data_IF_842147544321
#
_entry.id   IF_842147544321
#
_cell.length_a   1.000
_cell.length_b   1.000
_cell.length_c   1.000
_cell.angle_alpha   90.00
_cell.angle_beta   90.00
_cell.angle_gamma   90.00
#
_symmetry.space_group_name_H-M   'P 1'
#
loop_
_entity.id
_entity.type
_entity.pdbx_description
1 polymer ?
#
# COMPACT_ATOMS: atom_id res chain seq x y z
N UNK A 1 -0.95 74.69 47.55
CA UNK A 1 -1.78 75.42 47.92
C UNK A 1 -3.58 75.56 47.31
N UNK A 2 -4.71 74.86 48.36
CA UNK A 2 -6.14 74.81 47.96
C UNK A 2 -6.30 74.15 46.99
N UNK A 3 -7.26 73.25 46.80
CA UNK A 3 -8.42 73.14 46.73
C UNK A 3 -9.26 73.22 45.38
N UNK A 4 -10.05 71.55 45.55
CA UNK A 4 -11.60 70.89 45.02
C UNK A 4 -12.13 72.44 44.00
N UNK A 5 -13.18 71.73 42.97
CA UNK A 5 -14.13 71.64 42.91
C UNK A 5 -15.25 70.46 41.88
N UNK A 6 -15.98 69.74 42.09
CA UNK A 6 -16.64 69.40 41.18
C UNK A 6 -17.91 70.43 40.20
N UNK A 7 -18.79 69.60 39.32
CA UNK A 7 -20.00 69.46 39.37
C UNK A 7 -20.60 68.68 37.27
N UNK A 8 -21.01 67.46 37.35
CA UNK A 8 -22.09 66.96 37.06
C UNK A 8 -22.43 66.95 35.67
N UNK A 9 -23.03 65.34 35.58
CA UNK A 9 -24.25 65.06 34.68
C UNK A 9 -24.04 65.13 33.63
N UNK A 10 -24.19 64.19 32.38
CA UNK A 10 -25.24 63.91 31.63
C UNK A 10 -25.46 62.87 30.73
N UNK A 11 -26.20 61.68 31.11
CA UNK A 11 -26.28 60.87 30.79
C UNK A 11 -27.19 61.20 29.06
N UNK A 12 -26.97 59.92 27.99
CA UNK A 12 -28.25 60.04 26.88
C UNK A 12 -27.56 58.74 26.28
N UNK A 13 -27.75 57.42 26.46
CA UNK A 13 -29.19 57.07 25.61
C UNK A 13 -28.95 56.70 24.53
N UNK A 14 -28.47 55.55 24.20
CA UNK A 14 -28.82 54.46 23.39
C UNK A 14 -28.23 54.37 21.84
N UNK A 15 -28.11 52.75 21.19
CA UNK A 15 -28.40 52.07 19.68
C UNK A 15 -26.56 52.28 19.43
N UNK A 16 -26.38 50.74 19.78
CA UNK A 16 -25.34 50.19 18.89
C UNK A 16 -26.43 48.91 18.59
N UNK A 17 -26.87 48.99 17.21
CA UNK A 17 -27.45 47.86 16.16
C UNK A 17 -26.42 46.89 16.19
N UNK A 18 -26.45 45.60 16.64
CA UNK A 18 -25.36 44.76 16.50
C UNK A 18 -25.62 43.89 15.04
N UNK A 19 -25.09 44.85 14.10
CA UNK A 19 -24.75 44.69 12.86
C UNK A 19 -23.19 44.19 12.33
N UNK A 20 -22.70 42.81 12.98
CA UNK A 20 -21.76 42.84 12.22
C UNK A 20 -21.62 42.72 10.72
N UNK A 21 -20.15 42.84 10.45
CA UNK A 21 -20.12 43.76 8.83
C UNK A 21 -20.15 41.91 8.36
N UNK A 22 -21.08 41.98 7.38
CA UNK A 22 -20.87 40.49 6.48
C UNK A 22 -19.64 40.74 5.53
N UNK A 23 -18.18 40.86 6.37
CA UNK A 23 -17.16 40.48 5.03
C UNK A 23 -17.67 39.29 4.56
N UNK A 24 -17.38 39.59 3.19
CA UNK A 24 -17.13 38.25 2.26
C UNK A 24 -16.11 37.11 2.68
N UNK A 25 -14.86 37.40 3.93
CA UNK A 25 -14.21 36.96 4.21
C UNK A 25 -14.20 36.41 5.46
N UNK A 26 -15.11 36.18 6.28
CA UNK A 26 -15.87 35.44 7.50
C UNK A 26 -16.03 34.06 7.21
N UNK A 27 -16.39 34.22 5.60
CA UNK A 27 -16.40 32.58 5.06
C UNK A 27 -15.33 31.91 4.67
N UNK A 28 -14.21 32.41 4.56
CA UNK A 28 -13.05 32.11 4.80
C UNK A 28 -12.34 30.98 5.98
N UNK A 29 -12.70 31.65 7.09
CA UNK A 29 -11.97 31.18 8.40
C UNK A 29 -12.88 30.21 8.79
N UNK A 30 -13.46 29.28 7.98
CA UNK A 30 -14.51 28.41 8.30
C UNK A 30 -13.88 27.19 7.38
N UNK A 31 -13.36 27.50 6.40
CA UNK A 31 -12.73 26.16 5.87
C UNK A 31 -11.46 25.70 6.25
N UNK A 32 -11.30 25.28 7.27
CA UNK A 32 -10.66 23.89 7.32
C UNK A 32 -11.09 22.65 6.04
N UNK A 33 -10.50 22.85 4.96
CA UNK A 33 -10.76 22.38 4.12
C UNK A 33 -9.45 22.14 2.87
N UNK A 34 -8.78 21.30 3.58
CA UNK A 34 -7.85 20.90 2.24
C UNK A 34 -8.42 20.58 1.12
N UNK A 35 -8.01 21.63 -0.11
CA UNK A 35 -8.88 21.77 -1.05
C UNK A 35 -8.63 20.62 -1.92
N UNK A 36 -10.64 20.40 -2.20
CA UNK A 36 -10.59 19.04 -2.98
C UNK A 36 -10.67 19.08 -3.76
N UNK A 37 -9.52 17.78 -4.14
CA UNK A 37 -8.80 17.33 -5.97
C UNK A 37 -9.82 16.92 -6.67
N UNK A 38 -9.74 17.49 -7.84
CA UNK A 38 -10.92 17.60 -8.77
C UNK A 38 -10.23 15.77 -9.50
N UNK A 39 -11.34 14.61 -10.25
CA UNK A 39 -10.73 13.51 -10.48
C UNK A 39 -9.36 13.79 -11.85
N UNK A 40 -9.34 14.87 -12.47
CA UNK A 40 -7.93 15.31 -13.06
C UNK A 40 -6.76 15.45 -12.52
N UNK A 41 -6.95 15.97 -11.05
CA UNK A 41 -5.74 16.75 -10.16
C UNK A 41 -5.36 15.19 -10.07
N UNK A 42 -6.26 14.26 -9.50
CA UNK A 42 -6.27 13.13 -8.93
C UNK A 42 -5.52 12.30 -10.08
N UNK A 43 -5.86 11.75 -11.22
CA UNK A 43 -5.12 11.37 -12.13
C UNK A 43 -3.97 11.84 -12.64
N UNK A 44 -3.50 13.12 -12.67
CA UNK A 44 -1.94 13.67 -13.00
C UNK A 44 -1.22 13.39 -11.38
N UNK A 45 -2.22 13.47 -10.76
CA UNK A 45 -1.18 13.30 -8.83
C UNK A 45 -0.46 11.95 -9.45
N UNK A 46 -1.24 10.92 -9.54
CA UNK A 46 -1.59 9.04 -9.89
C UNK A 46 -0.53 8.80 -11.34
N UNK A 47 -0.46 9.90 -12.28
CA UNK A 47 0.73 9.99 -13.39
C UNK A 47 1.77 10.28 -12.61
N UNK A 48 2.35 11.66 -11.91
CA UNK A 48 3.15 11.75 -11.34
C UNK A 48 3.90 11.02 -10.17
N UNK A 49 3.10 10.02 -9.49
CA UNK A 49 3.55 9.12 -8.78
C UNK A 49 4.39 7.80 -9.97
N UNK A 50 3.62 7.74 -10.72
CA UNK A 50 4.12 6.43 -11.57
C UNK A 50 5.41 6.57 -12.09
N UNK A 51 5.65 8.08 -12.65
CA UNK A 51 6.84 8.59 -13.51
C UNK A 51 7.78 8.79 -12.68
N UNK A 52 7.59 8.62 -10.91
CA UNK A 52 8.72 8.75 -10.01
C UNK A 52 9.09 7.73 -8.97
N UNK A 53 8.78 6.15 -9.78
CA UNK A 53 8.67 5.77 -8.84
C UNK A 53 9.91 4.61 -9.00
N UNK A 54 10.93 5.19 -9.27
CA UNK A 54 12.54 4.93 -9.07
C UNK A 54 13.11 5.90 -7.96
N UNK A 55 12.63 6.76 -7.78
CA UNK A 55 12.87 7.98 -6.91
C UNK A 55 12.28 7.47 -5.33
N UNK A 56 11.31 6.85 -5.14
CA UNK A 56 10.64 6.40 -3.83
C UNK A 56 11.82 5.37 -3.31
N UNK A 57 11.34 5.67 -1.92
CA UNK A 57 11.35 3.84 -1.16
C UNK A 57 10.70 3.29 -1.57
N UNK A 58 11.26 1.94 -1.85
CA UNK A 58 10.67 0.35 -1.88
C UNK A 58 10.50 -0.28 -0.64
N UNK A 59 9.70 -0.89 -0.59
CA UNK A 59 9.58 -2.13 0.48
C UNK A 59 8.46 -2.81 -0.23
N UNK A 60 9.12 -3.93 -0.71
CA UNK A 60 8.45 -5.31 -1.02
C UNK A 60 8.01 -6.33 0.12
N UNK A 61 7.16 -7.15 0.06
CA UNK A 61 6.57 -8.28 0.79
C UNK A 61 7.26 -9.33 0.18
N UNK A 62 6.98 -10.49 0.93
CA UNK A 62 7.51 -11.90 -0.08
C UNK A 62 6.50 -12.42 -0.73
N UNK A 63 6.70 -13.28 -1.81
CA UNK A 63 5.45 -14.02 -2.21
C UNK A 63 4.84 -14.55 -1.73
N UNK A 64 3.74 -14.48 -1.24
CA UNK A 64 2.52 -15.49 -0.30
C UNK A 64 1.98 -15.98 -1.38
N UNK A 65 2.08 -17.47 -0.61
CA UNK A 65 0.94 -18.16 -1.53
C UNK A 65 0.43 -18.71 -0.91
N UNK A 66 -1.09 -18.64 -0.68
CA UNK A 66 -2.05 -19.64 -0.19
C UNK A 66 -3.49 -20.23 -1.41
N UNK A 67 -3.17 -21.83 -1.27
CA UNK A 67 -3.59 -22.37 -2.55
C UNK A 67 -3.27 -22.46 -3.61
N UNK A 68 -3.79 -21.93 -4.80
CA UNK A 68 -2.82 -21.73 -5.56
C UNK A 68 -2.86 -19.98 -6.14
N UNK A 69 -3.26 -19.08 -5.47
CA UNK A 69 -2.67 -17.56 -5.85
C UNK A 69 -1.69 -17.16 -4.59
N UNK A 70 -1.06 -16.43 -5.44
CA UNK A 70 0.40 -15.98 -5.12
C UNK A 70 -0.15 -14.60 -4.65
N UNK A 71 0.22 -13.65 -3.94
CA UNK A 71 -0.06 -12.30 -3.74
C UNK A 71 1.49 -11.84 -2.81
N UNK A 72 1.69 -10.38 -3.59
CA UNK A 72 2.65 -9.46 -3.02
C UNK A 72 2.07 -8.45 -3.07
N UNK A 73 2.72 -7.32 -2.25
CA UNK A 73 2.35 -6.10 -2.31
C UNK A 73 3.80 -5.35 -2.09
N UNK A 74 4.16 -4.29 -3.08
CA UNK A 74 4.92 -3.51 -3.18
C UNK A 74 4.41 -1.78 -2.41
N UNK A 75 5.07 -1.35 -1.33
CA UNK A 75 4.95 0.05 -1.03
C UNK A 75 5.93 0.52 -1.25
N UNK A 76 5.80 2.12 -1.64
CA UNK A 76 6.21 3.19 -2.37
C UNK A 76 6.39 4.94 -1.37
N UNK A 77 7.17 5.03 -0.83
CA UNK A 77 6.87 6.15 0.03
C UNK A 77 8.15 7.13 -0.62
N UNK A 78 7.56 9.13 -0.27
CA UNK A 78 8.27 9.83 -0.30
C UNK A 78 8.52 10.34 1.20
N UNK A 79 10.12 10.32 1.51
CA UNK A 79 10.76 11.20 2.70
C UNK A 79 9.75 10.23 3.93
N UNK A 80 9.45 8.95 3.72
CA UNK A 80 8.96 7.56 4.92
C UNK A 80 7.48 8.16 4.75
N UNK A 81 6.74 8.47 3.94
CA UNK A 81 5.41 9.25 3.91
C UNK A 81 4.68 7.90 2.91
N UNK A 82 3.81 7.32 2.95
CA UNK A 82 3.42 6.26 2.17
C UNK A 82 3.02 6.95 0.75
N UNK A 83 2.87 6.72 -0.69
CA UNK A 83 2.89 7.53 -1.44
C UNK A 83 1.59 6.38 -2.89
N UNK A 84 1.94 4.55 -2.19
CA UNK A 84 1.78 3.78 -3.33
C UNK A 84 1.65 2.73 -2.24
N UNK A 85 0.56 1.97 -2.39
CA UNK A 85 1.02 0.44 -2.62
C UNK A 85 0.09 -0.01 -3.67
N UNK A 86 1.35 -1.15 -4.61
CA UNK A 86 0.60 -1.84 -5.08
C UNK A 86 0.80 -3.44 -4.83
N UNK A 87 -0.56 -4.05 -4.86
CA UNK A 87 -0.84 -4.72 -4.35
C UNK A 87 -0.57 -5.64 -5.65
N UNK A 88 0.20 -7.13 -6.15
CA UNK A 88 -0.14 -8.22 -7.08
C UNK A 88 -0.87 -9.13 -6.64
N UNK A 89 -2.33 -10.03 -7.16
CA UNK A 89 -2.29 -11.40 -6.60
C UNK A 89 -2.51 -11.82 -8.49
N UNK A 90 -1.88 -13.23 -8.30
CA UNK A 90 -1.78 -14.22 -9.04
C UNK A 90 -2.48 -15.94 -9.28
N UNK A 91 -3.16 -16.18 -10.04
CA UNK A 91 -3.96 -17.48 -9.87
C UNK A 91 -3.39 -18.03 -10.77
N UNK A 92 -2.45 -19.12 -10.47
CA UNK A 92 -1.87 -19.77 -11.82
C UNK A 92 -2.57 -19.90 -13.17
N UNK A 93 -2.23 -19.14 -14.26
CA UNK A 93 -2.66 -19.60 -15.84
C UNK A 93 -4.35 -19.21 -15.53
N UNK A 94 -4.79 -18.77 -14.55
CA UNK A 94 -6.63 -17.90 -14.94
C UNK A 94 -6.26 -16.83 -14.75
N UNK A 95 -5.50 -15.79 -13.82
CA UNK A 95 -6.09 -14.66 -13.67
C UNK A 95 -4.57 -13.78 -13.36
N UNK A 96 -5.10 -12.66 -13.09
CA UNK A 96 -3.84 -11.69 -12.56
C UNK A 96 -4.65 -10.76 -12.09
N UNK A 97 -4.10 -9.83 -10.82
CA UNK A 97 -4.37 -8.70 -10.09
C UNK A 97 -3.81 -7.81 -10.16
N UNK A 98 -4.00 -7.10 -10.35
CA UNK A 98 -2.69 -5.67 -10.03
C UNK A 98 -3.63 -4.80 -9.54
N UNK A 99 -3.74 -4.14 -8.08
CA UNK A 99 -4.27 -2.97 -7.26
C UNK A 99 -3.17 -2.04 -6.82
N UNK A 100 -3.54 -1.01 -7.59
CA UNK A 100 -2.63 0.51 -7.14
C UNK A 100 -3.60 1.09 -5.93
N UNK A 101 -2.65 1.71 -5.39
CA UNK A 101 -4.03 2.58 -4.42
C UNK A 101 -2.90 3.76 -3.75
N UNK A 102 -3.68 4.60 -4.51
CA UNK A 102 -2.63 6.10 -4.12
C UNK A 102 -3.16 7.31 -3.13
N UNK A 103 -1.85 7.14 -2.48
CA UNK A 103 -2.21 8.12 -0.91
C UNK A 103 -2.11 9.45 -1.31
N UNK A 104 -2.45 10.46 -0.88
CA UNK A 104 -2.04 11.86 -0.46
C UNK A 104 -2.91 12.39 0.89
N UNK A 105 -1.02 12.87 1.71
CA UNK A 105 -1.17 12.64 2.83
C UNK A 105 -2.08 12.06 3.80
N UNK A 106 -1.91 10.58 3.85
CA UNK A 106 -2.53 9.30 4.35
C UNK A 106 -4.01 9.29 3.67
N UNK A 107 -4.62 9.62 2.83
CA UNK A 107 -5.86 9.63 2.36
C UNK A 107 -5.56 8.90 0.92
N UNK A 108 -6.41 7.99 1.06
CA UNK A 108 -7.00 7.01 -0.15
C UNK A 108 -7.33 7.76 -1.06
N UNK A 109 -6.93 8.40 -2.12
CA UNK A 109 -7.50 9.27 -2.92
C UNK A 109 -8.09 8.62 -4.35
N UNK A 110 -7.39 7.42 -5.08
CA UNK A 110 -7.66 6.57 -5.92
C UNK A 110 -6.90 5.18 -6.04
N UNK A 111 -8.14 4.34 -6.15
CA UNK A 111 -8.19 2.86 -6.20
C UNK A 111 -7.97 2.79 -7.45
N UNK A 112 -7.03 1.97 -8.57
CA UNK A 112 -6.77 1.95 -9.81
C UNK A 112 -6.62 -0.12 -9.85
N UNK A 113 -7.71 -0.81 -10.36
CA UNK A 113 -7.68 -2.42 -10.63
C UNK A 113 -7.29 -2.97 -11.79
N UNK A 114 -6.33 -3.35 -12.32
CA UNK A 114 -6.49 -4.34 -13.45
C UNK A 114 -6.55 -5.60 -13.12
N UNK A 115 -7.42 -6.28 -13.86
CA UNK A 115 -7.87 -7.82 -13.88
C UNK A 115 -7.65 -8.19 -15.46
N UNK A 116 -6.87 -8.86 -15.27
CA UNK A 116 -6.32 -9.95 -16.73
C UNK A 116 -7.04 -10.91 -16.66
N UNK A 117 -7.57 -11.79 -16.98
CA UNK A 117 -8.44 -13.04 -16.99
C UNK A 117 -7.60 -14.09 -18.46
N UNK A 118 -7.18 -14.62 -18.27
CA UNK A 118 -6.54 -15.74 -19.30
C UNK A 118 -8.15 -16.80 -19.52
N UNK A 119 -8.55 -17.51 -20.35
CA UNK A 119 -9.96 -18.23 -20.63
C UNK A 119 -9.32 -18.50 -22.23
N UNK A 120 -9.41 -19.91 -22.50
CA UNK A 120 -9.37 -20.49 -24.03
C UNK A 120 -8.37 -19.57 -24.89
N UNK A 121 -7.25 -19.67 -24.12
CA UNK A 121 -6.13 -18.63 -24.92
C UNK A 121 -6.20 -17.10 -25.93
N UNK A 122 -7.95 -16.54 -24.84
CA UNK A 122 -7.91 -15.66 -24.71
C UNK A 122 -7.75 -14.56 -24.31
N UNK A 123 -7.15 -13.55 -23.86
CA UNK A 123 -7.07 -12.62 -22.81
C UNK A 123 -7.58 -11.44 -22.52
N UNK A 124 -8.62 -10.88 -21.29
CA UNK A 124 -9.85 -9.93 -21.54
C UNK A 124 -9.09 -9.16 -20.41
N UNK A 125 -8.62 -8.02 -20.44
CA UNK A 125 -8.10 -6.76 -19.51
C UNK A 125 -9.27 -6.62 -19.13
N UNK A 126 -9.53 -5.92 -18.11
CA UNK A 126 -10.12 -4.89 -17.50
C UNK A 126 -9.64 -3.95 -16.58
N UNK A 127 -10.06 -2.96 -16.98
CA UNK A 127 -9.01 -1.69 -15.57
C UNK A 127 -10.14 -0.96 -14.77
N UNK A 128 -10.67 -0.91 -13.89
CA UNK A 128 -11.79 -0.27 -12.88
C UNK A 128 -10.74 1.11 -12.48
N UNK A 129 -10.97 2.58 -12.02
CA UNK A 129 -10.30 3.83 -11.06
C UNK A 129 -11.42 4.04 -10.46
N UNK A 130 -11.35 4.22 -9.24
CA UNK A 130 -12.15 4.21 -7.93
C UNK A 130 -11.57 5.52 -7.70
N UNK A 131 -12.14 6.78 -7.58
CA UNK A 131 -12.02 7.81 -7.17
C UNK A 131 -12.71 8.57 -6.09
N UNK A 132 -11.70 9.29 -4.65
CA UNK A 132 -12.36 9.03 -3.64
C UNK A 132 -11.58 9.99 -2.84
N UNK A 133 -12.92 10.64 -2.09
CA UNK A 133 -12.68 12.06 -0.79
C UNK A 133 -12.81 11.63 0.52
N UNK A 134 -12.40 11.65 1.82
CA UNK A 134 -12.94 11.34 2.57
C UNK A 134 -13.01 9.67 3.13
N UNK A 135 -12.53 8.96 2.61
CA UNK A 135 -12.73 7.37 2.12
C UNK A 135 -13.82 7.10 1.43
N UNK A 136 -14.82 8.34 0.32
CA UNK A 136 -16.18 8.01 0.40
C UNK A 136 -15.61 8.15 -1.13
N UNK A 137 -15.77 6.88 -1.95
CA UNK A 137 -15.79 6.85 -3.57
C UNK A 137 -16.84 7.56 -3.99
N UNK A 138 -16.30 8.53 -5.19
CA UNK A 138 -17.03 9.31 -6.11
C UNK A 138 -17.46 9.82 -7.02
N UNK A 139 -16.68 9.25 -7.92
CA UNK A 139 -16.29 8.39 -9.32
C UNK A 139 -15.86 7.13 -9.47
N UNK A 140 -16.42 6.77 -10.66
CA UNK A 140 -15.51 5.51 -11.03
C UNK A 140 -15.96 5.46 -12.63
N UNK A 141 -14.46 5.04 -13.26
CA UNK A 141 -14.38 4.98 -14.26
C UNK A 141 -13.83 3.76 -14.46
N UNK A 142 -14.03 3.02 -16.18
CA UNK A 142 -13.67 1.78 -16.26
C UNK A 142 -13.13 1.82 -17.49
N UNK A 143 -12.47 0.91 -17.88
CA UNK A 143 -12.68 0.44 -19.69
C UNK A 143 -12.00 -1.46 -19.60
N UNK A 144 -12.08 -1.51 -20.75
CA UNK A 144 -12.29 -3.02 -20.97
C UNK A 144 -11.52 -3.79 -22.36
N UNK A 145 -10.80 -4.16 -22.78
CA UNK A 145 -10.79 -4.89 -23.65
C UNK A 145 -9.85 -5.90 -23.88
N UNK A 146 -10.66 -7.17 -24.87
CA UNK A 146 -9.83 -8.63 -25.66
C UNK A 146 -8.61 -8.31 -26.28
N UNK A 147 -7.78 -7.31 -25.93
CA UNK A 147 -6.43 -6.98 -26.17
C UNK A 147 -5.63 -5.43 -25.61
N UNK A 148 -5.08 -4.60 -25.76
CA UNK A 148 -4.09 -3.68 -25.71
C UNK A 148 -5.47 -2.33 -24.76
N UNK A 149 -5.41 -2.32 -23.47
CA UNK A 149 -5.88 -1.59 -23.32
C UNK A 149 -5.56 0.30 -23.44
N UNK A 150 -4.11 0.47 -23.66
CA UNK A 150 -3.48 1.86 -23.95
C UNK A 150 -4.39 2.92 -24.72
N UNK A 151 -5.28 2.51 -25.73
CA UNK A 151 -6.09 3.73 -26.42
C UNK A 151 -7.32 3.49 -26.27
N UNK A 152 -7.82 2.67 -25.43
CA UNK A 152 -9.74 2.51 -24.96
C UNK A 152 -9.78 3.59 -23.90
N UNK A 153 -10.41 4.55 -23.99
CA UNK A 153 -10.84 6.02 -23.28
C UNK A 153 -11.38 4.96 -22.19
N UNK A 154 -11.77 5.81 -21.36
CA UNK A 154 -12.44 5.33 -19.46
C UNK A 154 -13.84 5.39 -20.37
N UNK A 155 -14.86 5.08 -19.19
CA UNK A 155 -16.39 5.12 -19.38
C UNK A 155 -16.43 5.42 -17.71
N UNK A 156 -17.12 6.63 -17.59
CA UNK A 156 -17.88 6.92 -16.64
C UNK A 156 -19.24 5.92 -16.13
N UNK A 157 -19.54 4.99 -14.97
CA UNK A 157 -20.03 4.41 -14.67
C UNK A 157 -21.18 5.31 -13.42
N UNK A 158 -22.12 5.36 -13.91
CA UNK A 158 -23.12 5.96 -13.34
C UNK A 158 -24.10 5.26 -12.27
N UNK A 159 -24.63 6.09 -11.68
CA UNK A 159 -24.97 5.43 -10.25
C UNK A 159 -24.30 4.16 -9.99
N UNK A 160 -22.82 4.01 -9.40
CA UNK A 160 -22.32 2.67 -9.21
C UNK A 160 -22.89 2.54 -7.41
N UNK A 161 -23.18 1.38 -6.98
CA UNK A 161 -23.01 1.26 -5.37
C UNK A 161 -21.48 1.32 -4.95
N UNK A 162 -20.69 2.15 -4.03
CA UNK A 162 -19.76 2.44 -3.74
C UNK A 162 -19.56 1.13 -3.27
N UNK A 163 -18.34 0.58 -3.52
CA UNK A 163 -18.01 -0.63 -2.07
C UNK A 163 -17.87 -0.12 -1.00
N UNK A 164 -18.46 -0.88 0.09
CA UNK A 164 -18.09 -0.56 1.51
C UNK A 164 -17.09 -0.32 1.73
N UNK A 165 -16.25 0.26 1.08
CA UNK A 165 -14.04 0.11 1.22
C UNK A 165 -13.52 0.93 2.92
N UNK A 166 -13.43 -0.26 3.65
CA UNK A 166 -12.77 0.49 5.07
C UNK A 166 -11.80 0.76 4.47
N UNK A 167 -11.09 2.10 4.14
CA UNK A 167 -9.67 2.40 4.04
C UNK A 167 -8.92 2.36 4.81
N UNK A 168 -9.14 2.10 6.01
CA UNK A 168 -7.98 2.06 7.25
C UNK A 168 -8.10 0.40 7.25
N UNK A 169 -9.23 -0.18 6.88
CA UNK A 169 -8.39 -2.16 7.48
C UNK A 169 -7.93 -2.02 6.09
N UNK A 170 -7.93 -1.62 4.57
CA UNK A 170 -7.39 -1.85 3.46
C UNK A 170 -5.90 -1.46 3.72
N UNK A 171 -5.49 -0.36 4.25
CA UNK A 171 -4.12 0.35 4.52
C UNK A 171 -3.56 -0.67 5.51
N UNK A 172 -4.44 -1.10 6.91
CA UNK A 172 -3.87 -1.45 8.04
C UNK A 172 -3.32 -3.25 7.04
N UNK A 173 -3.74 -4.02 6.35
CA UNK A 173 -3.72 -4.98 5.79
C UNK A 173 -2.66 -4.77 4.92
N UNK A 174 -2.52 -3.91 3.94
CA UNK A 174 -1.67 -3.75 3.45
C UNK A 174 0.21 -3.59 4.17
N UNK A 175 -0.12 -3.02 5.05
CA UNK A 175 1.14 -2.58 5.78
C UNK A 175 1.21 -4.30 6.72
N UNK A 176 0.40 -4.59 7.09
CA UNK A 176 0.72 -6.19 7.65
C UNK A 176 1.74 -7.35 6.49
N UNK A 177 1.35 -6.99 5.24
CA UNK A 177 1.29 -8.05 4.38
C UNK A 177 3.17 -7.39 4.07
N UNK A 178 3.11 -6.06 3.82
CA UNK A 178 4.41 -5.37 3.92
C UNK A 178 5.68 -5.76 4.72
N UNK A 179 5.17 -5.99 6.23
CA UNK A 179 6.04 -5.97 7.28
C UNK A 179 6.27 -7.37 7.68
N UNK A 180 5.24 -8.30 6.99
CA UNK A 180 5.37 -9.65 7.41
C UNK A 180 4.96 -10.19 8.83
N UNK A 181 3.88 -9.43 9.50
CA UNK A 181 2.98 -9.87 10.42
C UNK A 181 1.69 -10.51 10.85
N UNK A 182 1.65 -10.37 11.64
CA UNK A 182 0.41 -11.15 11.66
C UNK A 182 0.11 -12.46 11.32
N UNK A 183 -0.99 -12.28 10.33
CA UNK A 183 -0.85 -13.93 9.34
C UNK A 183 -0.23 -14.07 8.13
N UNK A 184 0.63 -12.85 7.81
CA UNK A 184 2.05 -12.68 7.34
C UNK A 184 3.53 -13.42 7.98
N UNK A 185 3.33 -13.62 9.23
CA UNK A 185 4.69 -13.59 9.98
C UNK A 185 4.97 -15.47 9.67
N UNK A 186 6.13 -15.52 8.54
CA UNK A 186 6.80 -16.51 8.46
C UNK A 186 7.89 -17.18 9.15
N UNK A 187 8.35 -18.61 9.43
CA UNK A 187 8.91 -19.08 9.83
C UNK A 187 9.63 -20.37 8.90
N UNK A 188 10.75 -21.00 9.16
CA UNK A 188 11.52 -21.59 7.84
C UNK A 188 10.75 -23.20 8.42
N UNK A 189 10.55 -24.00 6.95
CA UNK A 189 9.70 -25.20 7.46
C UNK A 189 10.48 -25.84 6.52
N UNK A 190 11.71 -25.93 5.75
CA UNK A 190 12.43 -26.61 4.84
C UNK A 190 13.26 -26.04 3.96
N UNK A 191 14.92 -26.54 4.20
CA UNK A 191 15.66 -26.35 2.49
C UNK A 191 15.22 -27.60 1.50
N UNK A 192 15.09 -26.84 0.05
CA UNK A 192 14.48 -28.00 -0.67
C UNK A 192 16.09 -27.34 -1.94
N UNK A 193 16.87 -28.79 -2.20
CA UNK A 193 17.50 -28.75 -3.31
C UNK A 193 16.98 -29.83 -4.12
N UNK A 194 16.78 -29.65 -5.06
CA UNK A 194 16.65 -30.05 -6.63
C UNK A 194 17.18 -29.82 -8.10
N UNK A 195 17.17 -30.39 -8.90
CA UNK A 195 17.62 -30.12 -9.87
C UNK A 195 17.04 -29.09 -10.80
N UNK A 196 15.75 -28.54 -10.46
CA UNK A 196 15.11 -27.26 -10.49
C UNK A 196 15.84 -26.03 -9.78
N UNK A 197 16.56 -26.16 -8.84
CA UNK A 197 16.93 -25.42 -8.13
C UNK A 197 17.07 -25.37 -6.63
N UNK A 198 17.70 -23.79 -5.75
CA UNK A 198 17.62 -23.99 -4.54
C UNK A 198 16.45 -23.37 -3.70
N UNK A 199 16.34 -23.31 -3.16
CA UNK A 199 15.10 -22.76 -2.48
C UNK A 199 14.84 -22.90 -0.79
N UNK A 200 14.52 -21.85 -0.01
CA UNK A 200 13.74 -21.87 1.25
C UNK A 200 12.45 -21.92 1.28
N UNK A 201 11.63 -23.38 1.80
CA UNK A 201 10.59 -22.81 2.29
C UNK A 201 9.93 -22.40 3.60
N UNK A 202 9.37 -21.32 3.04
CA UNK A 202 8.63 -20.47 4.59
C UNK A 202 7.50 -21.36 4.67
N UNK A 203 6.87 -20.91 6.20
CA UNK A 203 5.32 -21.15 6.40
C UNK A 203 4.55 -20.30 7.12
N UNK A 204 3.36 -19.92 7.46
CA UNK A 204 3.11 -18.75 8.36
C UNK A 204 2.73 -20.34 9.85
N UNK A 205 3.10 -19.03 10.69
CA UNK A 205 2.97 -19.66 12.29
C UNK A 205 1.25 -20.15 12.13
N UNK A 206 0.23 -19.70 11.25
CA UNK A 206 -1.29 -19.85 11.57
C UNK A 206 -1.56 -21.50 10.68
N UNK A 207 -1.98 -22.59 10.86
CA UNK A 207 -2.57 -23.48 10.78
C UNK A 207 -3.51 -23.35 9.40
N UNK A 208 -3.23 -24.25 8.54
CA UNK A 208 -3.48 -23.67 6.87
C UNK A 208 -3.45 -22.24 5.93
N UNK A 209 -2.25 -21.61 6.73
CA UNK A 209 -2.04 -19.92 6.52
C UNK A 209 -1.64 -20.02 4.84
N UNK A 210 -0.63 -19.01 4.76
CA UNK A 210 0.24 -18.50 3.74
C UNK A 210 1.48 -19.44 3.77
N UNK A 211 2.18 -19.90 2.54
CA UNK A 211 3.86 -20.88 2.63
C UNK A 211 4.58 -19.50 1.82
N UNK A 212 5.53 -19.41 1.71
CA UNK A 212 6.65 -18.65 0.46
C UNK A 212 7.42 -18.82 0.25
N UNK A 213 8.11 -19.42 -0.65
CA UNK A 213 9.83 -19.46 -1.20
C UNK A 213 10.63 -18.88 -1.51
N UNK A 214 11.52 -18.75 -1.10
CA UNK A 214 12.61 -17.91 -1.32
C UNK A 214 13.58 -18.54 -2.32
N UNK A 215 14.37 -18.11 -3.34
CA UNK A 215 15.18 -19.21 -3.43
C UNK A 215 16.36 -18.43 -3.77
N UNK A 216 17.47 -19.80 -3.54
CA UNK A 216 18.73 -19.28 -3.19
C UNK A 216 19.42 -19.78 -4.55
N UNK A 217 20.36 -18.91 -4.79
CA UNK A 217 20.76 -18.10 -6.07
C UNK A 217 22.27 -18.47 -5.35
N UNK A 218 22.79 -18.12 -4.36
CA UNK A 218 24.23 -17.74 -3.69
C UNK A 218 23.56 -18.17 -2.57
N UNK A 219 24.92 -18.79 -2.02
CA UNK A 219 24.80 -19.70 -0.52
C UNK A 219 26.06 -18.69 0.32
N UNK A 220 25.67 -18.67 1.86
CA UNK A 220 26.48 -18.44 3.18
C UNK A 220 26.43 -19.08 3.98
N UNK A 221 27.57 -18.62 5.30
CA UNK A 221 26.97 -19.05 6.49
C UNK A 221 25.69 -19.34 6.77
N UNK A 222 24.56 -18.76 6.72
CA UNK A 222 23.30 -18.91 7.42
C UNK A 222 23.20 -20.45 6.45
N UNK A 223 23.17 -20.28 4.97
CA UNK A 223 22.74 -21.12 3.86
C UNK A 223 23.64 -22.80 4.61
N UNK A 224 24.97 -22.79 4.71
CA UNK A 224 25.73 -24.22 4.78
C UNK A 224 25.36 -24.33 6.06
N UNK A 225 24.72 -23.79 7.05
CA UNK A 225 23.95 -23.85 8.82
C UNK A 225 22.41 -24.65 8.22
N UNK A 226 21.97 -23.84 7.62
CA UNK A 226 20.62 -24.72 7.48
C UNK A 226 20.44 -26.60 6.67
N UNK A 227 21.43 -25.65 5.86
CA UNK A 227 21.89 -27.44 4.78
C UNK A 227 22.52 -28.52 5.91
N UNK A 228 23.26 -28.03 6.55
CA UNK A 228 24.06 -28.99 7.77
C UNK A 228 23.20 -29.49 8.88
N UNK A 229 22.07 -28.67 9.31
CA UNK A 229 21.34 -29.00 10.56
C UNK A 229 19.98 -28.49 10.30
N UNK A 230 19.28 -28.62 9.71
CA UNK A 230 17.54 -27.50 9.10
C UNK A 230 16.52 -27.79 10.05
N UNK A 231 16.90 -29.22 11.04
CA UNK A 231 16.04 -29.08 12.10
C UNK A 231 15.83 -28.34 13.16
N UNK A 232 17.51 -27.46 13.61
CA UNK A 232 17.65 -26.35 14.54
C UNK A 232 16.80 -25.07 14.07
N UNK A 233 16.61 -25.00 12.97
CA UNK A 233 15.74 -23.91 11.79
C UNK A 233 14.38 -23.84 11.89
N UNK A 234 13.95 -25.21 12.17
CA UNK A 234 12.62 -25.14 11.78
C UNK A 234 11.27 -24.61 12.85
N UNK A 235 10.35 -23.76 12.21
CA UNK A 235 9.62 -22.97 12.92
C UNK A 235 10.40 -21.81 13.59
N UNK A 236 11.98 -21.62 13.21
CA UNK A 236 12.43 -19.95 13.55
C UNK A 236 11.90 -18.88 12.47
N UNK A 237 12.24 -18.07 12.89
CA UNK A 237 11.65 -16.71 12.02
C UNK A 237 13.32 -16.10 11.49
N UNK A 238 13.78 -16.96 10.59
CA UNK A 238 14.73 -16.73 10.01
C UNK A 238 15.26 -15.29 9.75
N UNK A 239 16.18 -14.33 9.84
CA UNK A 239 16.44 -12.88 9.57
C UNK A 239 17.35 -13.26 8.70
N UNK A 240 17.07 -12.87 7.23
CA UNK A 240 17.95 -12.59 6.37
C UNK A 240 17.87 -11.81 5.31
N UNK A 241 18.45 -11.34 4.06
CA UNK A 241 17.85 -10.38 3.23
C UNK A 241 17.39 -10.86 2.09
N UNK A 242 16.53 -10.56 1.13
CA UNK A 242 15.65 -11.22 -0.14
C UNK A 242 15.99 -9.50 -0.49
N UNK A 243 15.48 -10.02 -2.43
CA UNK A 243 14.95 -9.37 -3.78
C UNK A 243 14.11 -9.35 -4.30
N UNK A 244 12.92 -8.58 -4.49
CA UNK A 244 11.93 -8.97 -5.78
C UNK A 244 12.59 -9.24 -7.14
N UNK A 245 12.38 -9.90 -7.78
CA UNK A 245 12.63 -10.10 -9.26
C UNK A 245 11.70 -11.18 -9.90
N UNK A 246 10.71 -10.96 -10.91
CA UNK A 246 10.28 -11.29 -11.63
C UNK A 246 9.01 -12.25 -10.84
N UNK A 247 8.54 -11.12 -9.77
CA UNK A 247 7.53 -12.20 -9.19
C UNK A 247 8.04 -13.12 -8.35
N UNK A 248 9.14 -13.15 -7.75
CA UNK A 248 10.19 -14.58 -7.33
C UNK A 248 10.75 -14.12 -6.41
N UNK A 249 10.90 -14.17 -4.97
CA UNK A 249 11.59 -13.94 -4.01
C UNK A 249 12.90 -14.56 -3.97
N UNK A 250 14.27 -13.72 -3.92
CA UNK A 250 15.78 -14.60 -4.45
C UNK A 250 16.34 -13.77 -2.80
N UNK A 251 16.90 -14.39 -2.49
CA UNK A 251 18.25 -14.76 -1.28
C UNK A 251 19.25 -13.48 -1.21
N UNK A 252 19.64 -12.68 -0.44
CA UNK A 252 20.89 -11.87 -0.78
C UNK A 252 21.59 -12.43 -0.03
N UNK A 253 22.84 -13.12 0.04
CA UNK A 253 23.99 -13.40 0.28
C UNK A 253 24.76 -12.42 1.05
N UNK A 254 24.42 -12.30 2.15
CA UNK A 254 25.22 -11.51 3.13
C UNK A 254 27.02 -11.67 3.66
N UNK A 255 27.34 -10.72 2.75
CA UNK A 255 29.28 -10.72 3.83
C UNK A 255 28.88 -10.41 4.91
N UNK A 256 30.07 -11.55 5.45
CA UNK A 256 30.33 -11.88 6.84
C UNK A 256 29.85 -11.17 7.40
N UNK A 257 29.13 -11.35 8.82
CA UNK A 257 28.36 -10.11 9.78
C UNK A 257 27.29 -9.75 9.99
N UNK A 258 26.23 -10.18 9.32
CA UNK A 258 24.94 -9.37 9.50
C UNK A 258 23.84 -10.43 9.19
N UNK A 259 24.22 -11.85 9.86
CA UNK A 259 23.13 -12.60 9.84
C UNK A 259 23.03 -13.29 11.65
N UNK A 260 22.16 -12.74 12.10
CA UNK A 260 21.78 -12.95 13.42
C UNK A 260 20.49 -13.95 13.63
N UNK A 261 20.75 -15.04 13.45
CA UNK A 261 20.09 -16.44 13.73
C UNK A 261 20.46 -17.27 15.17
N UNK A 262 19.53 -17.23 15.55
CA UNK A 262 20.18 -18.06 16.95
C UNK A 262 20.71 -19.65 16.85
N UNK A 263 20.84 -20.27 15.84
CA UNK A 263 21.65 -21.34 15.26
C UNK A 263 22.87 -21.26 14.98
N UNK A 264 23.35 -20.21 14.23
CA UNK A 264 24.56 -19.78 14.13
C UNK A 264 25.81 -19.74 15.24
N UNK A 265 26.21 -20.95 15.58
CA UNK A 265 27.32 -21.30 16.13
C UNK A 265 28.56 -19.92 15.60
N UNK A 266 28.66 -19.36 15.96
CA UNK A 266 30.35 -18.82 15.90
C UNK A 266 31.14 -19.50 16.37
#
# INVERSE_FOLDING_TARGET
MKKTLAIITCALIMFSCTQSPKHPQAELINKSTRAVLTPAQISQYADSVDANLNSFEKVSSLVYMLNDVSTTVEKYSANGVPVLFVKRRVNEGLNETVEKYYLNNDSLILSNVVIKTIKDRLTSTKETRTYLRNNIAFKLDFRASDSELENIPFKEIKNFKSPILSVEALISQLNEVTSGTNKYEMVFEQYIESENGKSLLLKSKLPGGYIASVIVDDEDALIDSIKSNPGIFKNERLQFKWKLANNEAHYVASSEGNTSASGLKR
#
